data_IF_467474516354
#
_entry.id   IF_467474516354
#
_cell.length_a   1.000
_cell.length_b   1.000
_cell.length_c   1.000
_cell.angle_alpha   90.00
_cell.angle_beta   90.00
_cell.angle_gamma   90.00
#
_symmetry.space_group_name_H-M   'P 1'
#
loop_
_entity.id
_entity.type
_entity.pdbx_description
1 polymer ?
#
# COMPACT_ATOMS: atom_id res chain seq x y z
N UNK A 1 5.59 -4.19 17.35
CA UNK A 1 5.66 -4.69 15.73
C UNK A 1 6.72 -3.62 15.07
N UNK A 2 7.27 -4.12 14.20
CA UNK A 2 8.34 -3.66 13.02
C UNK A 2 8.12 -2.51 12.98
N UNK A 3 8.82 -1.40 12.93
CA UNK A 3 8.40 -0.19 12.65
C UNK A 3 8.33 -0.67 10.59
N UNK A 4 7.38 0.53 10.17
CA UNK A 4 7.03 0.27 9.06
C UNK A 4 8.19 1.21 8.13
N UNK A 5 8.50 0.29 7.05
CA UNK A 5 9.54 0.69 6.07
C UNK A 5 8.91 1.55 4.97
N UNK A 6 7.92 1.56 4.34
CA UNK A 6 7.31 2.24 3.20
C UNK A 6 6.10 2.89 3.79
N UNK A 7 5.76 3.97 2.94
CA UNK A 7 4.84 4.79 3.37
C UNK A 7 3.40 4.00 2.90
N UNK A 8 3.37 3.25 1.75
CA UNK A 8 1.98 2.40 1.86
C UNK A 8 1.80 1.38 3.29
N UNK A 9 3.28 1.29 3.34
CA UNK A 9 2.95 -0.44 4.78
C UNK A 9 2.25 1.04 5.78
N UNK A 10 3.03 1.93 6.34
CA UNK A 10 2.31 3.08 7.10
C UNK A 10 1.13 3.20 7.14
N UNK A 11 0.53 4.01 6.15
CA UNK A 11 -0.68 4.55 5.73
C UNK A 11 -1.42 2.79 5.79
N UNK A 12 -0.90 1.77 5.41
CA UNK A 12 -1.98 0.93 5.63
C UNK A 12 -2.50 0.71 7.25
N UNK A 13 -0.98 0.87 8.03
CA UNK A 13 -1.67 0.86 9.49
C UNK A 13 -2.15 1.52 10.44
N UNK A 14 -1.91 2.84 9.80
CA UNK A 14 -2.55 4.01 10.56
C UNK A 14 -4.08 3.68 9.82
N UNK A 15 -4.71 3.11 8.86
CA UNK A 15 -5.86 3.00 8.46
C UNK A 15 -6.35 1.40 9.24
N UNK A 16 -5.63 0.94 10.17
CA UNK A 16 -6.00 -0.50 10.62
C UNK A 16 -6.63 -1.42 9.44
N UNK A 17 -5.92 -1.57 8.18
CA UNK A 17 -5.86 -2.42 7.39
C UNK A 17 -4.93 -3.50 7.49
N UNK A 18 -5.13 -4.65 7.51
CA UNK A 18 -3.89 -6.13 7.18
C UNK A 18 -3.19 -5.73 5.68
N UNK A 19 -3.08 -6.41 5.50
CA UNK A 19 -2.22 -6.90 4.05
C UNK A 19 -3.21 -7.58 3.37
N UNK A 20 -3.70 -8.66 4.25
CA UNK A 20 -5.08 -9.99 3.40
C UNK A 20 -6.03 -8.69 2.93
N UNK A 21 -6.65 -7.84 3.75
CA UNK A 21 -8.10 -7.14 3.76
C UNK A 21 -7.56 -6.06 2.44
N UNK A 22 -6.48 -5.80 2.22
CA UNK A 22 -5.87 -4.52 0.78
C UNK A 22 -5.95 -6.02 -0.06
N UNK A 23 -4.94 -6.93 -0.06
CA UNK A 23 -4.40 -7.49 -1.43
C UNK A 23 -6.59 -7.89 -1.58
N UNK A 24 -7.26 -8.43 -1.03
CA UNK A 24 -8.70 -8.94 -0.89
C UNK A 24 -9.10 -8.23 -1.38
N UNK A 25 -9.55 -6.91 -1.31
CA UNK A 25 -9.71 -5.38 -2.09
C UNK A 25 -9.71 -4.71 -3.45
N UNK A 26 -8.04 -5.54 -3.60
CA UNK A 26 -7.51 -5.35 -5.34
C UNK A 26 -7.61 -6.43 -5.92
N UNK A 27 -8.01 -7.10 -5.50
CA UNK A 27 -8.58 -8.89 -6.20
C UNK A 27 -7.31 -9.21 -6.42
N UNK A 28 -6.20 -9.51 -5.26
CA UNK A 28 -4.78 -10.39 -5.41
C UNK A 28 -4.49 -10.67 -4.27
N UNK A 29 -3.17 -11.54 -4.28
CA UNK A 29 -3.14 -12.39 -3.18
C UNK A 29 -2.18 -11.17 -2.40
N UNK A 30 -2.91 -12.01 -0.74
CA UNK A 30 -2.06 -11.32 0.39
C UNK A 30 0.02 -11.23 -0.30
N UNK A 31 -0.09 -11.96 -0.46
CA UNK A 31 1.76 -12.47 -1.02
C UNK A 31 2.00 -11.33 -1.74
N UNK A 32 1.57 -11.35 -3.22
CA UNK A 32 1.51 -10.51 -4.03
C UNK A 32 1.08 -8.73 -3.82
N UNK A 33 0.24 -8.49 -2.75
CA UNK A 33 0.50 -7.46 -2.43
C UNK A 33 1.47 -6.59 -1.42
N UNK A 34 1.90 -8.00 -0.75
CA UNK A 34 3.32 -7.79 0.56
C UNK A 34 4.62 -7.64 -0.51
N UNK A 35 4.34 -8.13 -1.82
CA UNK A 35 5.61 -7.34 -2.38
C UNK A 35 5.59 -6.28 -2.86
N UNK A 36 4.17 -5.92 -3.56
CA UNK A 36 4.23 -4.60 -4.14
C UNK A 36 4.07 -3.32 -2.83
N UNK A 37 3.92 -3.51 -1.76
CA UNK A 37 3.64 -2.65 -0.50
C UNK A 37 5.34 -1.95 -0.01
N UNK A 38 6.52 -3.49 -0.26
CA UNK A 38 7.87 -3.20 -0.59
C UNK A 38 8.43 -2.57 -1.43
N UNK A 39 7.98 -2.47 -2.52
CA UNK A 39 8.43 -1.94 -4.07
C UNK A 39 7.16 -0.84 -4.55
N UNK A 40 7.20 -0.01 -3.55
CA UNK A 40 5.83 0.81 -4.23
C UNK A 40 6.17 1.73 -5.92
N UNK A 41 7.37 1.54 -6.68
CA UNK A 41 7.71 1.53 -7.75
C UNK A 41 7.37 0.85 -9.12
N UNK A 42 6.79 -0.40 -8.47
CA UNK A 42 6.32 -1.57 -9.10
C UNK A 42 5.04 -1.96 -9.45
N UNK A 43 4.49 -0.64 -8.18
CA UNK A 43 2.46 -0.27 -9.21
C UNK A 43 2.26 -0.26 -10.18
N UNK A 44 1.43 -0.71 -10.83
CA UNK A 44 0.60 -0.09 -12.03
C UNK A 44 -0.34 0.70 -11.62
N UNK A 45 -0.05 2.09 -12.55
CA UNK A 45 -1.17 3.04 -12.48
C UNK A 45 -3.01 2.57 -12.34
N UNK A 46 -3.15 1.63 -12.44
CA UNK A 46 -4.53 1.16 -12.00
C UNK A 46 -4.60 0.67 -10.55
N UNK A 47 -3.39 0.10 -10.20
CA UNK A 47 -3.20 -0.24 -8.57
C UNK A 47 -2.89 1.00 -7.61
N UNK A 48 -2.05 1.67 -8.32
CA UNK A 48 -1.83 2.95 -7.62
C UNK A 48 -3.13 4.11 -7.63
N UNK A 49 -4.14 3.81 -8.11
CA UNK A 49 -5.51 4.48 -7.87
C UNK A 49 -6.05 4.29 -7.35
N UNK A 50 -6.07 2.44 -7.35
CA UNK A 50 -7.01 1.98 -5.85
C UNK A 50 -6.82 2.27 -4.47
N UNK A 51 -5.46 1.85 -4.12
CA UNK A 51 -4.61 2.11 -2.93
C UNK A 51 -4.94 3.87 -2.81
N UNK A 52 -4.51 4.37 -3.36
CA UNK A 52 -5.30 5.99 -3.45
C UNK A 52 -6.26 6.34 -2.68
N UNK A 53 -7.06 5.68 -3.07
CA UNK A 53 -8.67 5.66 -2.55
C UNK A 53 -8.66 5.01 -1.49
N UNK A 54 -8.23 3.81 -1.20
CA UNK A 54 -8.15 2.80 -0.12
C UNK A 54 -7.63 3.44 0.79
N UNK A 55 -6.71 3.96 0.89
CA UNK A 55 -5.74 4.65 1.93
C UNK A 55 -5.75 6.05 1.94
N UNK A 56 -6.89 6.37 1.36
CA UNK A 56 -7.37 8.35 1.58
C UNK A 56 -6.53 9.00 1.54
N UNK A 57 -5.46 8.93 0.64
CA UNK A 57 -4.13 10.15 0.32
C UNK A 57 -5.01 11.10 -0.94
N UNK A 58 -4.34 12.45 -1.15
CA UNK A 58 -4.93 13.12 -2.16
C UNK A 58 -3.97 12.88 -3.48
N UNK A 59 -2.67 12.25 -3.65
CA UNK A 59 -1.46 12.25 -4.92
C UNK A 59 -1.59 10.88 -4.69
N UNK A 60 -0.76 10.12 -5.51
CA UNK A 60 -0.49 9.04 -6.10
C UNK A 60 1.10 9.49 -5.76
N UNK A 61 2.03 10.04 -5.19
CA UNK A 61 3.12 10.43 -4.64
C UNK A 61 3.43 10.03 -3.67
N UNK A 62 2.17 10.13 -2.48
CA UNK A 62 1.69 9.61 -0.93
C UNK A 62 2.11 8.46 -0.69
N UNK A 63 2.03 7.63 -2.40
CA UNK A 63 1.97 6.16 -1.67
C UNK A 63 3.71 5.93 -1.94
N UNK A 64 4.36 6.80 -2.66
CA UNK A 64 6.02 6.64 -2.70
C UNK A 64 7.10 6.99 -1.95
N UNK A 65 8.26 5.85 -1.83
CA UNK A 65 9.03 5.72 -0.76
C UNK A 65 9.44 5.14 0.34
N UNK A 66 10.13 5.70 1.25
CA UNK A 66 10.14 4.71 2.33
C UNK A 66 9.60 6.05 3.71
N UNK A 67 9.84 5.25 4.79
CA UNK A 67 9.26 6.57 6.35
C UNK A 67 10.63 6.56 6.82
N UNK A 68 11.12 7.81 6.96
CA UNK A 68 12.05 8.59 7.37
C UNK A 68 12.43 8.23 9.00
#
# INVERSE_FOLDING_TARGET
>A
MAKPKTKIEYLRKINFLSQKEVADTLGMSQQYYGRLEKRPEKLSLGVALELKALLKVNHIDDLLGEVS
#
